data_IF_728920596715
#
_entry.id   IF_728920596715
#
_cell.length_a   1.000
_cell.length_b   1.000
_cell.length_c   1.000
_cell.angle_alpha   90.00
_cell.angle_beta   90.00
_cell.angle_gamma   90.00
#
_symmetry.space_group_name_H-M   'P 1'
#
loop_
_entity.id
_entity.type
_entity.pdbx_description
1 polymer ?
#
# COMPACT_ATOMS: atom_id res chain seq x y z
N UNK A 1 -7.48 31.93 5.79
CA UNK A 1 -6.90 31.29 5.26
C UNK A 1 -6.16 29.88 4.83
N UNK A 2 -7.00 29.06 5.85
CA UNK A 2 -6.61 27.51 6.43
C UNK A 2 -7.45 26.91 5.45
N UNK A 3 -8.52 27.30 4.34
CA UNK A 3 -8.88 26.40 3.65
C UNK A 3 -8.28 26.03 2.20
N UNK A 4 -7.60 26.90 1.88
CA UNK A 4 -6.77 26.27 0.41
C UNK A 4 -5.71 25.15 0.88
N UNK A 5 -5.03 25.65 2.14
CA UNK A 5 -4.00 24.60 2.46
C UNK A 5 -4.90 22.86 2.73
N UNK A 6 -5.82 23.10 3.56
CA UNK A 6 -6.51 21.53 3.89
C UNK A 6 -7.20 21.39 2.68
N UNK A 7 -7.43 22.21 1.47
CA UNK A 7 -8.24 21.17 -0.06
C UNK A 7 -6.84 20.82 -0.36
N UNK A 8 -5.34 21.67 -0.46
CA UNK A 8 -4.56 20.95 -1.41
C UNK A 8 -3.91 19.32 0.03
N UNK A 9 -3.98 19.51 0.97
CA UNK A 9 -3.91 18.48 2.39
C UNK A 9 -4.54 17.08 1.75
N UNK A 10 -5.56 17.39 1.60
CA UNK A 10 -6.64 16.12 1.16
C UNK A 10 -6.71 16.06 -0.15
N UNK A 11 -6.49 16.53 -0.96
CA UNK A 11 -6.13 16.02 -2.57
C UNK A 11 -4.88 14.99 -2.08
N UNK A 12 -3.96 15.36 -1.72
CA UNK A 12 -2.74 14.66 -1.54
C UNK A 12 -2.59 13.28 -1.03
N UNK A 13 -3.06 13.05 0.14
CA UNK A 13 -4.33 12.20 1.11
C UNK A 13 -4.74 11.13 0.51
N UNK A 14 -5.82 11.84 -0.55
CA UNK A 14 -6.44 11.05 -1.70
C UNK A 14 -5.42 10.56 -2.61
N UNK A 15 -4.33 11.46 -3.21
CA UNK A 15 -3.48 11.14 -4.01
C UNK A 15 -2.47 9.71 -3.58
N UNK A 16 -1.90 9.77 -2.45
CA UNK A 16 -1.45 9.03 -1.52
C UNK A 16 -1.59 7.21 -1.42
N UNK A 17 -3.27 7.91 -0.98
CA UNK A 17 -4.11 6.12 -0.33
C UNK A 17 -4.14 5.88 -1.89
N UNK A 18 -4.82 6.31 -3.12
CA UNK A 18 -4.86 5.68 -4.27
C UNK A 18 -3.59 4.92 -4.83
N UNK A 19 -2.07 5.84 -4.96
CA UNK A 19 -0.85 4.95 -5.44
C UNK A 19 -0.65 4.08 -4.27
N UNK A 20 -0.60 3.83 -3.39
CA UNK A 20 -0.69 3.13 -1.84
C UNK A 20 -1.74 1.31 -2.26
N UNK A 21 -2.72 1.70 -2.72
CA UNK A 21 -3.37 0.48 -3.52
C UNK A 21 -3.12 -0.17 -4.44
N UNK A 22 -2.81 1.17 -5.47
CA UNK A 22 -2.29 0.54 -6.68
C UNK A 22 -1.02 -0.57 -7.04
N UNK A 23 -0.15 0.27 -5.82
CA UNK A 23 1.13 -0.44 -5.50
C UNK A 23 0.93 -1.91 -5.12
N UNK A 24 -0.04 -1.97 -3.76
CA UNK A 24 -0.35 -3.06 -3.59
C UNK A 24 -1.17 -4.11 -4.06
N UNK A 25 -1.86 -3.46 -5.33
CA UNK A 25 -2.85 -4.90 -6.13
C UNK A 25 -1.92 -4.95 -6.97
N UNK A 26 -0.76 -4.22 -7.58
CA UNK A 26 0.43 -4.64 -8.71
C UNK A 26 0.86 -5.64 -8.54
N UNK A 27 0.92 -6.25 -9.68
CA UNK A 27 2.09 -7.08 -9.66
C UNK A 27 3.55 -7.26 -10.08
N UNK A 28 3.97 -5.88 -10.12
CA UNK A 28 4.94 -5.37 -11.03
C UNK A 28 6.40 -4.91 -9.62
N UNK A 29 6.25 -5.81 -8.28
CA UNK A 29 6.92 -5.58 -7.38
C UNK A 29 8.86 -6.03 -7.60
N UNK A 30 8.71 -7.34 -8.72
CA UNK A 30 9.89 -7.93 -9.05
C UNK A 30 9.66 -8.55 -10.53
N UNK A 31 10.53 -7.97 -11.49
CA UNK A 31 10.60 -8.80 -12.72
C UNK A 31 11.16 -9.77 -12.79
N UNK A 32 11.18 -11.22 -13.47
CA UNK A 32 11.89 -12.36 -13.67
C UNK A 32 11.79 -12.47 -15.07
N UNK A 33 13.17 -12.95 -15.47
CA UNK A 33 13.34 -13.16 -16.94
C UNK A 33 12.06 -13.94 -17.33
N UNK A 34 11.72 -13.84 -18.84
CA UNK A 34 10.59 -14.55 -19.31
C UNK A 34 9.32 -14.00 -19.30
N UNK A 35 8.91 -12.83 -19.05
CA UNK A 35 7.68 -12.41 -18.55
C UNK A 35 6.83 -12.67 -17.20
N UNK A 36 7.79 -12.80 -16.34
CA UNK A 36 7.25 -13.28 -14.86
C UNK A 36 6.74 -12.47 -14.23
N UNK A 37 6.61 -11.79 -13.22
CA UNK A 37 6.19 -10.82 -12.43
C UNK A 37 5.53 -11.02 -11.56
N UNK A 38 6.42 -10.61 -10.27
CA UNK A 38 6.04 -10.98 -9.02
C UNK A 38 5.17 -9.54 -8.35
N UNK A 39 4.00 -9.81 -7.84
CA UNK A 39 3.66 -8.86 -6.70
C UNK A 39 3.33 -9.42 -5.09
N UNK A 40 3.22 -8.47 -4.37
CA UNK A 40 2.80 -8.62 -3.43
C UNK A 40 2.02 -10.03 -2.86
N UNK A 41 0.58 -9.67 -3.61
CA UNK A 41 0.28 -10.80 -3.26
C UNK A 41 -0.97 -11.68 -4.68
N UNK A 42 0.18 -11.27 -5.87
CA UNK A 42 -0.17 -12.23 -7.27
C UNK A 42 0.71 -12.47 -7.47
N UNK A 43 0.73 -13.40 -8.25
CA UNK A 43 2.15 -14.05 -9.31
C UNK A 43 2.04 -14.11 -10.90
N UNK A 44 1.64 -13.73 -11.43
CA UNK A 44 1.61 -13.65 -12.99
C UNK A 44 2.96 -13.49 -13.97
N UNK A 45 2.51 -14.59 -14.52
CA UNK A 45 3.55 -15.33 -15.45
C UNK A 45 2.65 -15.32 -17.01
N UNK A 46 3.43 -14.53 -18.04
CA UNK A 46 2.79 -14.34 -19.10
C UNK A 46 1.52 -13.68 -19.12
N UNK A 47 0.64 -14.72 -19.33
CA UNK A 47 -1.32 -14.56 -19.61
C UNK A 47 -1.67 -15.26 -18.45
N UNK A 48 -0.95 -15.84 -17.39
CA UNK A 48 -1.76 -15.93 -16.41
C UNK A 48 -1.24 -15.97 -15.03
N UNK A 49 -2.30 -15.39 -14.26
CA UNK A 49 -1.99 -14.65 -12.79
C UNK A 49 -2.95 -15.63 -11.71
N UNK A 50 -2.22 -15.97 -10.83
CA UNK A 50 -2.67 -16.71 -9.49
C UNK A 50 -2.78 -15.32 -8.35
N UNK A 51 -3.53 -15.81 -7.32
CA UNK A 51 -3.42 -15.01 -6.30
C UNK A 51 -2.88 -15.49 -4.87
N UNK A 52 -2.68 -15.26 -3.87
CA UNK A 52 -2.53 -15.62 -2.75
C UNK A 52 -3.57 -16.43 -1.46
N UNK A 53 -4.11 -16.48 -2.51
CA UNK A 53 -5.50 -16.86 -1.85
C UNK A 53 -6.25 -18.20 -2.35
N UNK A 54 -5.64 -18.70 -3.69
CA UNK A 54 -6.07 -19.79 -4.31
C UNK A 54 -4.97 -20.89 -4.51
N UNK A 55 -5.91 -22.03 -4.36
CA UNK A 55 -5.55 -23.17 -4.06
C UNK A 55 -4.08 -23.89 -5.03
N UNK A 56 -3.90 -22.85 -5.91
CA UNK A 56 -3.11 -23.23 -6.69
C UNK A 56 -1.71 -22.77 -6.76
N UNK A 57 -1.60 -21.76 -5.78
CA UNK A 57 -0.71 -20.22 -5.53
C UNK A 57 0.87 -21.22 -5.13
N UNK A 58 1.35 -21.01 -6.61
CA UNK A 58 2.85 -21.76 -6.55
C UNK A 58 3.99 -20.66 -6.48
N UNK A 59 4.05 -19.80 -5.27
CA UNK A 59 5.03 -18.86 -5.46
C UNK A 59 6.41 -19.63 -5.73
N UNK A 60 6.79 -18.86 -7.26
CA UNK A 60 7.97 -19.69 -7.71
C UNK A 60 9.30 -19.37 -6.36
N UNK A 61 9.34 -20.14 -5.77
CA UNK A 61 10.87 -20.06 -5.56
C UNK A 61 12.30 -20.93 -6.63
N UNK A 62 11.89 -19.40 -7.07
CA UNK A 62 12.74 -19.77 -8.80
C UNK A 62 14.25 -20.51 -8.04
N UNK A 63 14.35 -21.75 -8.35
CA UNK A 63 15.56 -22.90 -8.30
C UNK A 63 16.24 -22.17 -9.35
N UNK A 64 18.08 -22.04 -8.40
CA UNK A 64 19.28 -22.17 -9.52
C UNK A 64 19.61 -20.46 -9.91
N UNK A 65 19.78 -19.20 -9.64
CA UNK A 65 21.16 -18.69 -10.12
C UNK A 65 20.97 -17.27 -9.50
N UNK A 66 19.50 -17.08 -8.87
CA UNK A 66 19.44 -15.96 -7.97
C UNK A 66 18.12 -16.02 -7.37
N UNK A 67 19.14 -16.38 -5.67
CA UNK A 67 17.93 -16.72 -4.49
C UNK A 67 16.96 -15.93 -3.82
N UNK A 68 15.65 -15.32 -4.51
CA UNK A 68 15.30 -14.61 -3.72
C UNK A 68 14.09 -15.74 -3.63
N UNK A 69 14.38 -16.11 -1.92
CA UNK A 69 13.32 -16.93 -1.24
C UNK A 69 12.31 -16.22 -1.00
N UNK A 70 10.94 -16.50 -1.23
CA UNK A 70 9.33 -15.78 -0.77
C UNK A 70 9.50 -16.04 1.01
N UNK A 71 9.92 -17.20 1.50
CA UNK A 71 9.87 -17.31 2.66
C UNK A 71 10.99 -16.69 3.22
N UNK A 72 11.99 -15.69 2.65
CA UNK A 72 12.66 -14.93 3.22
C UNK A 72 12.10 -14.02 4.40
N UNK A 73 12.60 -13.50 5.35
CA UNK A 73 11.87 -12.87 6.56
C UNK A 73 11.44 -11.19 5.83
N UNK A 74 12.45 -10.95 4.76
CA UNK A 74 11.70 -9.85 4.48
C UNK A 74 10.83 -9.33 3.47
N UNK A 75 10.39 -10.76 2.61
CA UNK A 75 8.98 -10.51 2.05
C UNK A 75 8.40 -10.36 2.79
N UNK A 76 7.74 -10.83 3.81
CA UNK A 76 6.92 -10.90 5.16
C UNK A 76 6.72 -9.40 5.87
N UNK A 77 7.75 -9.28 5.94
CA UNK A 77 8.54 -8.01 6.53
C UNK A 77 7.18 -7.28 5.87
N UNK A 78 7.94 -6.59 4.73
CA UNK A 78 7.45 -5.89 3.54
C UNK A 78 5.93 -6.04 3.29
N UNK A 79 4.90 -7.67 2.89
CA UNK A 79 3.68 -7.42 3.28
C UNK A 79 3.04 -7.09 4.69
N UNK A 80 3.61 -7.12 5.85
CA UNK A 80 2.95 -6.80 6.86
C UNK A 80 3.11 -5.31 6.76
N UNK A 81 4.01 -4.40 6.76
CA UNK A 81 4.96 -3.13 6.95
C UNK A 81 3.22 -2.50 5.81
N UNK A 82 2.96 -3.22 4.27
CA UNK A 82 2.34 -2.19 3.36
C UNK A 82 0.80 -2.41 3.89
N UNK A 83 0.50 -3.64 4.38
CA UNK A 83 -0.72 -3.76 5.31
C UNK A 83 -0.95 -3.09 6.06
N UNK A 84 -0.16 -2.56 7.13
CA UNK A 84 0.09 -1.56 8.46
C UNK A 84 -0.06 -0.52 7.65
N UNK A 85 0.97 0.14 6.72
CA UNK A 85 0.67 1.37 6.06
C UNK A 85 -0.46 1.59 5.31
N UNK A 86 -1.32 1.24 4.39
CA UNK A 86 -2.64 1.17 4.17
C UNK A 86 -3.56 1.10 4.93
N UNK A 87 -3.88 0.29 5.77
CA UNK A 87 -4.44 0.37 7.54
C UNK A 87 -4.68 1.86 7.87
N UNK A 88 -3.33 2.61 7.87
CA UNK A 88 -2.61 4.06 8.35
C UNK A 88 -3.19 4.89 7.52
N UNK A 89 -2.96 5.01 6.39
CA UNK A 89 -3.63 5.50 5.01
C UNK A 89 -5.26 5.61 5.51
N UNK A 90 -6.20 4.61 5.42
CA UNK A 90 -7.34 4.42 5.22
C UNK A 90 -8.15 5.35 6.61
N UNK A 91 -7.62 5.07 7.63
CA UNK A 91 -7.89 5.48 9.26
C UNK A 91 -7.30 7.05 8.89
N UNK A 92 -6.12 7.44 8.07
CA UNK A 92 -6.53 8.70 7.81
C UNK A 92 -7.16 9.42 7.38
N UNK A 93 -7.79 8.92 6.34
CA UNK A 93 -8.83 9.22 5.18
C UNK A 93 -10.09 9.60 6.04
N UNK A 94 -10.28 8.70 6.76
CA UNK A 94 -11.24 8.55 7.71
C UNK A 94 -11.75 9.69 8.36
N UNK A 95 -10.67 9.68 9.83
CA UNK A 95 -10.52 11.36 9.80
C UNK A 95 -10.65 12.19 9.62
N UNK A 96 -10.07 12.40 8.50
CA UNK A 96 -9.97 13.82 7.43
C UNK A 96 -11.31 14.33 7.29
N UNK A 97 -12.23 13.26 6.61
CA UNK A 97 -13.73 13.12 5.96
C UNK A 97 -14.34 13.54 7.60
N UNK A 98 -13.97 12.73 8.73
CA UNK A 98 -14.70 13.55 9.69
C UNK A 98 -14.60 15.04 10.06
N UNK A 99 -13.54 15.08 9.91
CA UNK A 99 -12.98 16.93 10.38
C UNK A 99 -13.45 17.58 9.84
N UNK A 100 -14.06 17.53 8.12
CA UNK A 100 -14.77 18.41 7.28
C UNK A 100 -15.61 18.55 7.43
N UNK A 101 -16.61 17.08 7.79
CA UNK A 101 -17.94 17.28 7.83
C UNK A 101 -18.65 17.61 9.41
N UNK A 102 -17.78 17.75 10.35
CA UNK A 102 -18.19 18.12 12.03
C UNK A 102 -17.71 19.71 12.30
N UNK A 103 -17.14 20.56 11.33
CA UNK A 103 -16.29 21.66 11.38
C UNK A 103 -15.66 22.08 12.77
N UNK A 104 -15.08 21.00 13.21
CA UNK A 104 -14.59 20.66 14.66
C UNK A 104 -13.94 22.04 14.90
N UNK A 105 -13.96 22.99 15.37
CA UNK A 105 -13.38 24.34 15.42
C UNK A 105 -12.40 24.09 16.65
N UNK A 106 -11.94 23.31 17.83
CA UNK A 106 -10.83 22.56 18.36
C UNK A 106 -10.32 21.25 18.46
N UNK A 107 -10.43 20.73 17.83
CA UNK A 107 -9.60 19.37 17.47
C UNK A 107 -8.35 19.86 16.75
N UNK A 108 -7.31 19.14 17.31
CA UNK A 108 -5.93 19.31 16.62
C UNK A 108 -5.92 18.12 15.98
N UNK A 109 -7.40 17.52 14.87
CA UNK A 109 -7.43 16.60 14.04
C UNK A 109 -6.21 16.65 12.62
N UNK A 110 -5.70 18.12 12.09
CA UNK A 110 -4.88 18.30 11.45
C UNK A 110 -3.26 17.69 11.46
N UNK A 111 -3.03 17.76 12.90
CA UNK A 111 -1.75 17.14 13.05
C UNK A 111 -1.67 15.71 13.24
N UNK A 112 -2.82 15.03 14.06
CA UNK A 112 -3.27 13.67 13.44
C UNK A 112 -3.18 12.57 12.27
N UNK A 113 -3.63 13.91 11.61
CA UNK A 113 -4.45 13.23 9.88
C UNK A 113 -2.32 13.13 9.35
N UNK A 114 -1.89 14.57 9.70
CA UNK A 114 -0.57 14.89 8.93
C UNK A 114 0.24 13.52 9.80
N UNK A 115 0.15 13.57 10.90
CA UNK A 115 1.06 12.10 11.80
C UNK A 115 0.79 11.17 10.97
N UNK A 116 -0.72 10.63 10.87
CA UNK A 116 -0.53 9.25 10.35
C UNK A 116 -0.80 8.98 9.17
N UNK A 117 -0.32 10.35 7.78
CA UNK A 117 0.02 10.13 6.69
C UNK A 117 1.44 10.04 6.71
N UNK A 118 2.61 10.45 7.50
CA UNK A 118 4.20 10.78 7.45
C UNK A 118 4.24 9.16 8.38
N UNK A 119 4.03 8.42 9.04
CA UNK A 119 3.86 7.26 9.54
C UNK A 119 3.62 5.86 8.51
N UNK A 120 2.75 6.51 7.81
CA UNK A 120 2.49 5.36 6.59
C UNK A 120 3.20 5.44 5.47
N UNK A 121 4.49 6.53 5.44
CA UNK A 121 5.00 6.47 4.09
C UNK A 121 6.81 6.16 4.66
N UNK A 122 7.00 5.50 6.13
CA UNK A 122 8.24 5.00 6.40
C UNK A 122 7.76 3.44 6.75
#
# INVERSE_FOLDING_TARGET
>A
MTTCCAVFGLVFLVLTNLAIIISFATPYWIEFKAGDYQGLWAHCKANSCTWVFEDNYKLNTITTATHIDISSEWWIATQGLMCFGLSLALFSLLFATIALCCDCRGCNTSQVISGLLLMSCE
#
